data_IF_457661419717
#
_entry.id   IF_457661419717
#
_cell.length_a   1.000
_cell.length_b   1.000
_cell.length_c   1.000
_cell.angle_alpha   90.00
_cell.angle_beta   90.00
_cell.angle_gamma   90.00
#
_symmetry.space_group_name_H-M   'P 1'
#
loop_
_entity.id
_entity.type
_entity.pdbx_description
1 polymer ?
#
# COMPACT_ATOMS: atom_id res chain seq x y z
N UNK A 1 -49.80 11.04 20.34
CA UNK A 1 -50.63 10.93 18.90
C UNK A 1 -49.24 10.42 17.79
N UNK A 2 -48.23 10.23 17.85
CA UNK A 2 -47.47 9.17 17.19
C UNK A 2 -47.89 8.34 16.68
N UNK A 3 -47.56 7.07 17.95
CA UNK A 3 -48.04 5.85 18.52
C UNK A 3 -49.43 5.47 17.55
N UNK A 4 -50.52 6.05 18.10
CA UNK A 4 -51.72 6.05 17.21
C UNK A 4 -51.62 6.70 15.95
N UNK A 5 -51.17 7.25 15.39
CA UNK A 5 -51.02 7.51 13.86
C UNK A 5 -50.14 6.39 13.07
N UNK A 6 -49.36 5.47 13.72
CA UNK A 6 -48.36 4.53 13.28
C UNK A 6 -49.06 3.21 13.79
N UNK A 7 -49.81 3.23 14.08
CA UNK A 7 -50.97 1.65 14.85
C UNK A 7 -49.79 0.90 15.35
N UNK A 8 -49.21 1.41 16.26
CA UNK A 8 -48.06 0.47 17.58
C UNK A 8 -48.70 -0.02 18.20
N UNK A 9 -48.72 -1.47 18.60
CA UNK A 9 -49.26 -1.85 20.14
C UNK A 9 -48.20 -1.88 20.69
N UNK A 10 -48.19 -1.72 21.99
CA UNK A 10 -47.75 -2.26 23.18
C UNK A 10 -46.19 -1.71 23.32
N UNK A 11 -45.42 -0.93 22.78
CA UNK A 11 -44.23 -0.57 23.04
C UNK A 11 -43.66 0.16 23.85
N UNK A 12 -42.75 -0.31 24.67
CA UNK A 12 -41.96 -0.32 25.93
C UNK A 12 -40.79 0.67 25.13
N UNK A 13 -40.19 1.17 26.41
CA UNK A 13 -38.82 2.12 26.32
C UNK A 13 -37.89 1.14 26.46
N UNK A 14 -37.63 -0.31 26.49
CA UNK A 14 -36.74 -1.11 26.33
C UNK A 14 -36.77 -1.75 25.23
N UNK A 15 -37.69 -1.32 24.47
CA UNK A 15 -37.52 -1.70 22.36
C UNK A 15 -37.03 -0.88 21.95
N UNK A 16 -37.20 0.86 22.57
CA UNK A 16 -36.28 2.00 21.83
C UNK A 16 -34.76 1.56 21.99
N UNK A 17 -34.23 1.48 23.29
CA UNK A 17 -32.90 1.04 23.60
C UNK A 17 -32.76 0.28 23.25
N UNK A 18 -33.60 -0.81 22.86
CA UNK A 18 -32.90 -2.15 22.19
C UNK A 18 -32.59 -1.94 20.63
N UNK A 19 -33.58 -1.52 19.76
CA UNK A 19 -33.41 -0.60 18.53
C UNK A 19 -32.38 -0.24 18.64
N UNK A 20 -31.91 1.01 19.51
CA UNK A 20 -30.98 2.21 19.52
C UNK A 20 -29.34 1.41 19.13
N UNK A 21 -29.48 0.42 20.11
CA UNK A 21 -28.03 -0.30 20.46
C UNK A 21 -27.61 -1.13 19.49
N UNK A 22 -28.66 -1.94 18.99
CA UNK A 22 -28.43 -2.68 17.45
C UNK A 22 -28.09 -1.83 16.27
N UNK A 23 -28.67 -0.96 15.89
CA UNK A 23 -28.31 0.08 14.70
C UNK A 23 -26.96 1.11 15.43
N UNK A 24 -26.56 1.35 16.29
CA UNK A 24 -25.49 1.77 16.92
C UNK A 24 -24.38 0.65 16.31
N UNK A 25 -24.55 -0.97 16.64
CA UNK A 25 -23.87 -2.17 16.34
C UNK A 25 -23.72 -2.36 14.64
N UNK A 26 -24.64 -1.91 13.68
CA UNK A 26 -25.20 -2.18 12.45
C UNK A 26 -24.55 -0.92 11.81
N UNK A 27 -23.98 0.18 12.14
CA UNK A 27 -23.48 0.89 11.50
C UNK A 27 -22.08 1.10 11.66
N UNK A 28 -21.61 -0.07 12.95
CA UNK A 28 -20.54 -0.51 12.40
C UNK A 28 -19.20 0.68 12.37
N UNK A 29 -19.16 1.22 13.12
CA UNK A 29 -18.39 2.65 13.51
C UNK A 29 -17.81 2.73 14.73
N UNK A 30 -19.15 2.27 16.02
CA UNK A 30 -18.13 2.37 16.77
C UNK A 30 -17.77 0.59 17.31
N UNK A 31 -16.80 0.80 18.35
CA UNK A 31 -16.61 -0.41 19.55
C UNK A 31 -17.63 -0.73 20.49
N UNK A 32 -17.34 -2.05 20.73
CA UNK A 32 -18.20 -2.81 21.89
C UNK A 32 -17.70 -1.51 23.62
N UNK A 33 -16.91 -1.22 23.50
CA UNK A 33 -17.02 -0.01 24.85
C UNK A 33 -17.83 1.53 24.60
N UNK A 34 -17.59 1.65 22.92
CA UNK A 34 -17.86 3.06 22.96
C UNK A 34 -19.97 2.39 22.20
N UNK A 35 -20.15 1.95 22.06
CA UNK A 35 -21.42 1.38 23.00
C UNK A 35 -22.09 1.31 23.92
N UNK A 36 -21.25 0.60 24.89
CA UNK A 36 -21.20 0.51 25.99
C UNK A 36 -21.41 1.90 27.24
N UNK A 37 -20.87 2.36 26.56
CA UNK A 37 -20.71 4.11 27.10
C UNK A 37 -21.60 4.88 26.85
N UNK A 38 -22.10 4.98 25.74
CA UNK A 38 -23.45 5.61 24.74
C UNK A 38 -24.58 4.96 25.51
N UNK A 39 -24.75 3.61 25.71
CA UNK A 39 -25.92 3.07 25.99
C UNK A 39 -25.74 2.61 27.48
N UNK A 40 -25.42 3.31 28.62
CA UNK A 40 -25.27 3.28 29.98
C UNK A 40 -25.24 2.00 30.31
N UNK A 41 -24.48 0.86 29.40
CA UNK A 41 -24.50 -0.83 30.19
C UNK A 41 -23.07 -1.11 30.52
N UNK A 42 -23.36 -1.08 32.04
CA UNK A 42 -22.36 -1.58 33.53
C UNK A 42 -21.48 -2.80 32.89
N UNK A 43 -22.15 -3.80 31.91
CA UNK A 43 -21.84 -5.04 32.11
C UNK A 43 -22.18 -5.60 30.34
N UNK A 44 -21.04 -5.78 30.15
CA UNK A 44 -20.71 -6.26 28.65
C UNK A 44 -21.46 -7.50 28.30
N UNK A 45 -21.76 -8.06 29.11
CA UNK A 45 -22.77 -9.25 28.71
C UNK A 45 -23.88 -8.92 28.71
N UNK A 46 -24.69 -7.74 29.10
CA UNK A 46 -25.66 -7.57 28.46
C UNK A 46 -26.12 -7.12 26.67
N UNK A 47 -24.36 -6.45 26.01
CA UNK A 47 -24.68 -6.40 25.29
C UNK A 47 -24.20 -7.32 23.55
N UNK A 48 -24.04 -8.84 24.33
CA UNK A 48 -23.87 -9.91 23.57
C UNK A 48 -25.07 -10.34 22.74
N UNK A 49 -26.22 -9.78 23.03
CA UNK A 49 -27.75 -9.68 22.65
C UNK A 49 -27.70 -9.24 21.12
N UNK A 50 -26.99 -7.76 21.38
CA UNK A 50 -27.17 -6.91 19.80
C UNK A 50 -25.94 -7.14 19.20
N UNK A 51 -24.93 -7.76 19.30
CA UNK A 51 -23.47 -8.08 18.95
C UNK A 51 -23.76 -8.54 17.73
N UNK A 52 -24.51 -8.79 16.47
CA UNK A 52 -24.34 -9.31 15.66
C UNK A 52 -23.29 -9.57 14.82
N UNK A 53 -21.94 -10.38 14.83
CA UNK A 53 -20.80 -9.62 14.29
C UNK A 53 -20.96 -10.49 13.36
N UNK A 54 -21.05 -9.87 12.11
CA UNK A 54 -21.05 -10.44 10.24
C UNK A 54 -19.88 -10.39 10.31
N UNK A 55 -19.45 -11.57 10.19
CA UNK A 55 -18.09 -12.34 9.30
C UNK A 55 -17.27 -11.18 8.06
N UNK A 56 -18.60 -10.98 7.01
CA UNK A 56 -17.36 -9.53 6.65
C UNK A 56 -16.81 -8.42 6.84
N UNK A 57 -17.09 -7.67 8.39
CA UNK A 57 -17.03 -7.18 8.86
C UNK A 57 -15.20 -7.16 9.62
N UNK A 58 -15.60 -8.41 10.38
CA UNK A 58 -13.99 -8.71 10.69
C UNK A 58 -13.45 -8.96 9.98
N UNK A 59 -13.30 -9.58 8.36
CA UNK A 59 -12.60 -9.90 7.38
C UNK A 59 -12.11 -8.32 6.41
N UNK A 60 -12.87 -7.67 6.60
CA UNK A 60 -12.17 -5.81 6.45
C UNK A 60 -11.45 -5.56 7.73
N UNK A 61 -11.76 -5.68 8.63
CA UNK A 61 -11.57 -5.25 9.77
C UNK A 61 -9.40 -5.93 9.81
N UNK A 62 -9.50 -7.37 9.09
CA UNK A 62 -7.90 -7.94 9.52
C UNK A 62 -7.42 -7.96 8.09
N UNK A 63 -7.88 -6.85 7.40
CA UNK A 63 -7.72 -6.53 5.63
C UNK A 63 -7.29 -5.25 5.48
N UNK A 64 -7.13 -4.65 6.68
CA UNK A 64 -6.89 -3.20 6.80
C UNK A 64 -5.01 -3.07 7.32
N UNK A 65 -4.89 -4.50 7.68
CA UNK A 65 -3.11 -4.38 7.59
C UNK A 65 -2.34 -4.62 6.51
N UNK A 66 -2.94 -5.18 5.61
CA UNK A 66 -3.14 -5.66 4.18
C UNK A 66 -2.73 -4.38 3.32
N UNK A 67 -3.47 -3.38 3.23
CA UNK A 67 -3.57 -2.00 2.89
C UNK A 67 -2.50 -1.48 3.13
N UNK A 68 -1.90 -1.74 4.55
CA UNK A 68 -0.83 -1.22 4.51
C UNK A 68 0.94 -1.72 4.17
N UNK A 69 0.55 -2.81 3.92
CA UNK A 69 1.76 -3.41 3.35
C UNK A 69 1.35 -2.87 2.04
N UNK A 70 0.62 -3.07 1.06
CA UNK A 70 0.27 -2.74 -0.32
C UNK A 70 0.44 -1.19 -0.53
N UNK A 71 0.90 -0.55 0.54
CA UNK A 71 0.92 0.62 0.04
C UNK A 71 2.25 1.23 -0.41
N UNK A 72 3.62 0.27 -0.05
CA UNK A 72 4.73 0.93 -0.75
C UNK A 72 5.17 -0.65 -1.52
N UNK A 73 4.45 -1.69 -1.62
CA UNK A 73 5.01 -2.40 -3.45
C UNK A 73 4.47 -1.50 -4.40
N UNK A 74 3.99 0.06 -4.82
CA UNK A 74 3.59 0.23 -5.93
C UNK A 74 5.16 0.85 -6.29
N UNK A 75 6.37 1.26 -5.18
CA UNK A 75 7.57 2.13 -5.12
C UNK A 75 8.09 0.89 -5.90
N UNK A 76 8.25 -0.13 -5.85
CA UNK A 76 9.25 -1.31 -5.89
C UNK A 76 9.21 -2.34 -7.37
N UNK A 77 8.78 -1.27 -8.60
CA UNK A 77 8.80 -1.90 -9.84
C UNK A 77 9.95 -1.84 -10.32
N UNK A 78 10.05 -2.97 -11.33
CA UNK A 78 11.04 -2.94 -12.42
C UNK A 78 11.00 -1.58 -13.29
N UNK A 79 12.24 -0.94 -13.77
CA UNK A 79 12.25 -0.24 -15.11
C UNK A 79 13.19 -0.07 -15.81
N UNK A 80 12.80 0.65 -17.08
CA UNK A 80 13.78 -0.11 -17.99
C UNK A 80 15.05 1.07 -17.81
N UNK A 81 16.14 0.24 -18.55
CA UNK A 81 17.68 0.86 -18.70
C UNK A 81 18.40 0.85 -20.12
N UNK A 82 18.97 1.53 -20.80
CA UNK A 82 20.22 1.66 -21.44
C UNK A 82 21.49 1.37 -20.88
N UNK A 83 22.08 0.43 -21.30
CA UNK A 83 23.33 0.00 -21.27
C UNK A 83 24.45 0.49 -22.12
N UNK A 84 25.38 0.74 -22.01
CA UNK A 84 27.00 1.53 -23.26
C UNK A 84 28.23 1.04 -22.70
N UNK A 85 28.93 0.09 -23.54
CA UNK A 85 30.16 0.17 -23.33
C UNK A 85 30.87 1.28 -23.82
N UNK A 86 31.42 1.57 -22.42
CA UNK A 86 32.21 2.82 -22.27
C UNK A 86 33.83 2.45 -22.64
N UNK A 87 34.28 2.55 -24.34
CA UNK A 87 35.94 2.07 -24.41
C UNK A 87 36.61 3.53 -24.24
N UNK A 88 37.38 3.69 -23.06
CA UNK A 88 38.21 4.70 -23.33
C UNK A 88 39.31 4.70 -23.73
N UNK A 89 39.97 5.52 -24.97
CA UNK A 89 40.66 5.60 -25.70
C UNK A 89 41.95 5.66 -25.22
N UNK A 90 42.88 4.70 -24.91
CA UNK A 90 44.12 4.44 -24.94
C UNK A 90 43.91 3.41 -23.21
N UNK A 91 44.02 2.38 -22.87
CA UNK A 91 44.91 1.99 -21.77
C UNK A 91 43.95 1.18 -21.34
N UNK A 92 43.04 0.02 -21.82
CA UNK A 92 42.66 -1.18 -20.53
C UNK A 92 41.67 -0.92 -19.52
N UNK A 93 40.59 0.12 -19.50
CA UNK A 93 39.65 -0.89 -18.89
C UNK A 93 38.29 -0.74 -19.51
N UNK A 94 37.64 -1.73 -19.76
CA UNK A 94 36.31 -1.83 -20.53
C UNK A 94 35.17 -1.52 -19.42
N UNK A 95 34.77 0.11 -19.29
CA UNK A 95 33.77 0.05 -18.53
C UNK A 95 32.52 0.42 -19.13
N UNK A 96 31.27 -0.13 -18.32
CA UNK A 96 29.92 -0.67 -18.54
C UNK A 96 29.32 0.71 -18.38
N UNK A 97 28.23 1.61 -18.79
CA UNK A 97 27.36 2.34 -17.84
C UNK A 97 26.31 2.37 -17.93
N UNK A 98 25.48 2.39 -17.38
CA UNK A 98 23.84 1.89 -17.47
C UNK A 98 22.88 3.49 -17.08
N UNK A 99 22.24 3.67 -17.62
CA UNK A 99 21.63 4.89 -17.66
C UNK A 99 19.71 4.63 -17.38
N UNK A 100 19.21 5.39 -16.74
CA UNK A 100 17.40 5.67 -16.20
C UNK A 100 17.00 5.77 -16.73
N UNK A 101 16.34 6.00 -17.66
CA UNK A 101 15.68 7.37 -18.67
C UNK A 101 14.58 7.92 -17.60
N UNK A 102 14.21 7.20 -16.96
CA UNK A 102 12.62 7.64 -16.17
C UNK A 102 13.32 8.60 -14.83
N UNK A 103 14.56 8.62 -14.39
CA UNK A 103 14.81 9.70 -13.17
C UNK A 103 15.75 10.36 -13.90
N UNK A 104 15.82 11.59 -13.30
CA UNK A 104 17.12 12.63 -13.88
C UNK A 104 18.14 12.51 -13.27
N UNK A 105 18.78 12.26 -14.31
CA UNK A 105 20.43 11.73 -14.61
C UNK A 105 20.91 10.41 -13.42
N UNK A 106 20.08 9.95 -13.50
CA UNK A 106 20.69 8.67 -12.86
C UNK A 106 21.36 7.95 -13.81
N UNK A 107 22.24 7.25 -13.26
CA UNK A 107 23.37 6.47 -14.15
C UNK A 107 24.19 5.61 -13.24
N UNK A 108 24.82 4.84 -13.02
CA UNK A 108 25.47 4.03 -12.88
C UNK A 108 26.53 3.52 -13.65
N UNK A 109 28.02 2.86 -13.08
CA UNK A 109 29.25 2.38 -14.20
C UNK A 109 29.67 1.39 -13.27
N UNK A 110 30.79 0.59 -14.00
CA UNK A 110 30.84 -0.92 -13.60
C UNK A 110 32.12 -1.18 -14.60
N UNK A 111 33.23 -2.33 -13.80
CA UNK A 111 33.85 -2.68 -15.29
C UNK A 111 33.38 -4.16 -15.50
N UNK A 112 32.34 -4.63 -15.30
CA UNK A 112 31.53 -5.99 -15.91
C UNK A 112 30.55 -5.14 -16.03
N UNK A 113 29.65 -5.50 -16.89
CA UNK A 113 28.07 -6.06 -17.36
C UNK A 113 27.10 -5.98 -15.79
N UNK A 114 27.57 -7.14 -15.25
CA UNK A 114 26.78 -7.34 -13.89
C UNK A 114 27.43 -6.23 -12.86
N UNK A 115 28.31 -5.62 -12.62
CA UNK A 115 28.60 -4.77 -11.80
C UNK A 115 27.90 -3.44 -11.94
N UNK A 116 27.68 -3.23 -13.38
CA UNK A 116 26.96 -1.70 -13.57
C UNK A 116 25.40 -2.28 -13.36
N UNK A 117 24.76 -3.30 -13.89
CA UNK A 117 23.52 -3.59 -13.26
C UNK A 117 23.40 -3.77 -12.08
N UNK A 118 24.19 -3.96 -11.23
CA UNK A 118 24.24 -4.23 -9.70
C UNK A 118 24.30 -2.41 -8.78
N UNK A 119 25.07 -1.81 -9.57
CA UNK A 119 25.01 -0.65 -8.77
C UNK A 119 24.15 0.28 -9.44
N UNK A 120 23.53 -0.04 -10.46
CA UNK A 120 22.09 0.35 -10.74
C UNK A 120 21.08 0.29 -10.08
N UNK A 121 20.92 -1.10 -10.08
CA UNK A 121 19.87 -1.65 -9.25
C UNK A 121 19.93 -1.36 -7.31
N UNK A 122 20.94 -0.88 -6.81
CA UNK A 122 21.17 -0.31 -5.81
C UNK A 122 20.65 0.57 -5.49
N UNK A 123 21.22 1.75 -6.69
CA UNK A 123 20.60 3.21 -6.96
C UNK A 123 19.62 3.39 -6.68
N UNK A 124 18.83 2.76 -7.80
CA UNK A 124 17.52 2.51 -8.45
C UNK A 124 16.37 2.58 -6.73
N UNK A 125 16.91 1.60 -5.84
CA UNK A 125 16.38 0.88 -4.78
C UNK A 125 16.50 2.45 -3.97
N UNK A 126 17.66 2.50 -3.42
CA UNK A 126 17.42 3.76 -3.10
C UNK A 126 16.85 5.11 -3.23
N UNK A 127 16.85 5.22 -4.31
CA UNK A 127 15.97 6.67 -4.86
C UNK A 127 14.46 6.34 -4.82
N UNK A 128 14.37 4.97 -5.13
CA UNK A 128 12.28 4.69 -4.83
C UNK A 128 11.91 4.42 -3.08
N UNK A 129 13.32 4.32 -2.46
CA UNK A 129 12.80 3.42 -1.05
C UNK A 129 12.76 5.45 -0.23
N UNK A 130 13.92 5.96 -0.92
CA UNK A 130 13.71 7.40 -0.60
C UNK A 130 12.53 8.47 -0.88
N UNK A 131 12.44 8.32 -1.52
CA UNK A 131 10.70 8.58 -2.30
C UNK A 131 9.42 7.68 -1.89
N UNK A 132 9.18 6.63 -1.18
CA UNK A 132 8.44 6.03 -0.84
C UNK A 132 8.47 6.43 0.84
N UNK A 133 9.66 6.98 1.08
CA UNK A 133 9.87 7.43 2.92
C UNK A 133 9.02 8.91 3.25
N UNK A 134 9.22 9.63 1.51
CA UNK A 134 8.90 10.99 1.70
C UNK A 134 7.52 10.98 1.57
N UNK A 135 6.57 9.62 1.09
CA UNK A 135 5.70 9.64 0.41
C UNK A 135 5.40 10.47 -1.64
N UNK A 136 6.58 10.97 -1.65
CA UNK A 136 6.52 11.12 -3.07
C UNK A 136 6.21 10.21 -3.77
N UNK A 137 5.29 10.56 -5.22
CA UNK A 137 5.06 10.09 -6.21
C UNK A 137 6.26 9.41 -7.23
N UNK A 138 6.58 8.15 -7.29
CA UNK A 138 7.56 7.69 -8.52
C UNK A 138 6.74 7.83 -9.53
N UNK A 139 8.06 7.90 -10.65
CA UNK A 139 7.60 8.19 -12.23
C UNK A 139 7.13 6.84 -12.50
N UNK A 140 6.34 6.73 -13.42
CA UNK A 140 5.89 5.54 -14.00
C UNK A 140 6.94 5.08 -14.99
N UNK A 141 7.22 3.69 -14.72
CA UNK A 141 8.37 3.11 -15.88
C UNK A 141 7.66 3.49 -17.22
N UNK A 142 8.72 4.06 -18.23
CA UNK A 142 8.38 4.67 -19.25
C UNK A 142 8.29 3.26 -20.50
N UNK A 143 8.36 4.22 -21.57
CA UNK A 143 8.33 2.88 -23.18
C UNK A 143 9.92 2.81 -22.82
N UNK A 144 10.14 1.15 -23.06
CA UNK A 144 11.62 1.53 -23.84
C UNK A 144 12.07 2.46 -24.19
N UNK A 145 13.32 3.19 -24.61
CA UNK A 145 13.62 3.66 -25.23
C UNK A 145 13.96 3.20 -26.81
N UNK A 146 13.91 3.90 -27.95
CA UNK A 146 13.75 3.58 -29.10
C UNK A 146 15.84 4.03 -29.65
N UNK A 147 16.19 2.79 -30.13
CA UNK A 147 17.37 2.98 -30.46
C UNK A 147 18.45 1.68 -30.53
N UNK A 148 19.79 1.89 -30.58
CA UNK A 148 20.61 0.95 -30.76
C UNK A 148 21.74 0.47 -29.33
N UNK A 149 20.70 0.86 -28.44
CA UNK A 149 21.82 0.76 -26.47
C UNK A 149 20.74 -0.71 -26.58
N UNK A 150 21.55 -1.60 -25.99
CA UNK A 150 21.26 -2.86 -25.59
C UNK A 150 20.75 -2.58 -23.69
N UNK A 151 19.26 -3.08 -24.05
CA UNK A 151 17.84 -3.17 -23.50
C UNK A 151 17.75 -3.84 -22.21
N UNK A 152 17.59 -3.53 -20.62
CA UNK A 152 17.38 -4.05 -19.32
C UNK A 152 16.62 -3.18 -18.28
N UNK A 153 15.67 -4.72 -17.87
CA UNK A 153 14.91 -4.03 -16.63
C UNK A 153 15.90 -4.30 -15.58
N UNK A 154 15.61 -3.34 -15.09
CA UNK A 154 16.69 -3.20 -13.86
C UNK A 154 15.42 -3.18 -12.43
N UNK A 155 15.61 -4.54 -11.98
CA UNK A 155 14.75 -4.62 -10.77
C UNK A 155 15.29 -4.54 -9.29
N UNK A 156 14.23 -3.48 -8.84
CA UNK A 156 15.36 -2.42 -7.21
C UNK A 156 15.74 -3.93 -6.58
N UNK A 157 15.04 -5.26 -6.19
CA UNK A 157 14.87 -6.10 -5.51
C UNK A 157 15.42 -7.02 -5.68
N UNK A 158 16.10 -7.60 -6.95
CA UNK A 158 16.50 -8.64 -7.46
C UNK A 158 18.16 -8.40 -7.37
N UNK A 159 18.95 -8.74 -6.74
CA UNK A 159 20.53 -9.07 -7.38
C UNK A 159 21.14 -9.72 -8.33
N UNK A 160 21.19 -9.02 -9.51
CA UNK A 160 21.83 -9.94 -10.54
C UNK A 160 23.46 -11.06 -10.07
N UNK A 161 23.00 -11.64 -9.17
CA UNK A 161 23.71 -13.04 -9.36
C UNK A 161 24.08 -14.20 -10.25
#
# INVERSE_FOLDING_TARGET
MALQRLSIIDLHFHDLRHEAISRLFELGTLNVMEVAAISGHRSLNMLKRYTHLRAYQLVSKLDARRRQTQKIAPYFVPYPACIESVNEEAGQDHGYRVHLPDFDGLSASGASRASALEAAGVLLLRTLANAAQRGERVPRPGDLPEGKLERVMIHPLMSTA
#
